data_IF_159147791384
#
_entry.id   IF_159147791384
#
_cell.length_a   1.000
_cell.length_b   1.000
_cell.length_c   1.000
_cell.angle_alpha   90.00
_cell.angle_beta   90.00
_cell.angle_gamma   90.00
#
_symmetry.space_group_name_H-M   'P 1'
#
loop_
_entity.id
_entity.type
_entity.pdbx_description
1 polymer ?
#
# COMPACT_ATOMS: atom_id res chain seq x y z
N UNK A 1 5.20 -16.35 12.92
CA UNK A 1 4.13 -15.57 13.08
C UNK A 1 4.45 -15.59 11.43
N UNK A 2 3.46 -15.46 10.13
CA UNK A 2 3.98 -15.56 8.86
C UNK A 2 3.66 -14.31 8.83
N UNK A 3 4.68 -13.89 7.37
CA UNK A 3 4.86 -12.27 6.90
C UNK A 3 3.78 -12.34 5.72
N UNK A 4 3.62 -11.23 5.40
CA UNK A 4 2.69 -10.94 3.82
C UNK A 4 3.52 -9.94 3.39
N UNK A 5 4.16 -10.63 1.77
CA UNK A 5 4.62 -9.43 1.64
C UNK A 5 3.59 -7.81 0.87
N UNK A 6 3.09 -7.20 1.10
CA UNK A 6 1.66 -5.99 0.46
C UNK A 6 2.34 -5.37 -0.86
N UNK A 7 2.19 -5.93 -1.75
CA UNK A 7 2.17 -5.10 -3.18
C UNK A 7 1.55 -3.71 -3.08
N UNK A 8 2.15 -2.71 -3.74
CA UNK A 8 2.01 -1.63 -3.86
C UNK A 8 0.48 -1.11 -4.36
N UNK A 9 -0.02 -1.92 -5.36
CA UNK A 9 -1.27 -1.71 -6.19
C UNK A 9 -2.57 -1.77 -5.34
N UNK A 10 -2.32 -2.24 -3.79
CA UNK A 10 -3.16 -2.34 -2.68
C UNK A 10 -3.27 -1.48 -2.09
N UNK A 11 -1.62 -0.89 -2.05
CA UNK A 11 -1.72 0.43 -0.82
C UNK A 11 -2.56 1.97 -1.87
N UNK A 12 -1.86 1.37 -2.84
CA UNK A 12 -2.67 2.70 -3.54
C UNK A 12 -4.25 2.72 -3.66
N UNK A 13 -5.27 1.50 -3.80
CA UNK A 13 -6.24 1.03 -3.66
C UNK A 13 -6.48 1.83 -1.90
N UNK A 14 -6.00 1.82 -1.16
CA UNK A 14 -6.12 1.68 -0.03
C UNK A 14 -5.94 3.53 0.00
N UNK A 15 -5.33 4.06 -0.43
CA UNK A 15 -4.83 5.43 -0.37
C UNK A 15 -6.38 6.06 -1.36
N UNK A 16 -6.90 5.06 -1.90
CA UNK A 16 -8.03 6.15 -2.87
C UNK A 16 -9.39 5.57 -1.87
N UNK A 17 -9.30 5.29 -0.97
CA UNK A 17 -10.36 4.61 -0.14
C UNK A 17 -11.43 3.11 -0.63
N UNK A 18 -10.54 2.51 -1.49
CA UNK A 18 -11.53 0.99 -1.38
C UNK A 18 -11.66 0.24 -0.15
N UNK A 19 -12.55 0.04 -0.09
CA UNK A 19 -13.28 -0.50 1.45
C UNK A 19 -12.73 -2.02 0.93
N UNK A 20 -12.48 -2.86 -0.08
CA UNK A 20 -12.31 -4.54 -0.49
C UNK A 20 -10.62 -4.24 0.45
N UNK A 21 -9.83 -3.09 -0.34
CA UNK A 21 -8.78 -3.12 0.04
C UNK A 21 -8.72 -3.37 1.18
N UNK A 22 -9.11 -2.32 2.00
CA UNK A 22 -8.90 -1.40 3.46
C UNK A 22 -9.22 -2.91 4.33
N UNK A 23 -10.46 -3.72 4.20
CA UNK A 23 -10.80 -4.62 4.76
C UNK A 23 -10.13 -5.86 4.56
N UNK A 24 -9.69 -6.22 3.48
CA UNK A 24 -8.39 -6.77 3.05
C UNK A 24 -7.09 -6.81 4.09
N UNK A 25 -6.77 -5.74 4.09
CA UNK A 25 -5.36 -5.57 4.95
C UNK A 25 -5.61 -5.88 6.63
N UNK A 26 -6.55 -5.58 6.75
CA UNK A 26 -7.42 -5.48 8.23
C UNK A 26 -7.66 -6.58 8.56
N UNK A 27 -8.18 -7.59 7.84
CA UNK A 27 -8.34 -9.21 8.10
C UNK A 27 -6.82 -9.52 8.05
N UNK A 28 -6.10 -9.84 7.14
CA UNK A 28 -5.05 -10.37 7.47
C UNK A 28 -3.65 -9.95 8.36
N UNK A 29 -4.06 -8.51 8.88
CA UNK A 29 -3.62 -8.02 9.85
C UNK A 29 -3.52 -9.15 11.29
N UNK A 30 -4.50 -9.26 11.49
CA UNK A 30 -4.86 -10.35 12.17
C UNK A 30 -4.14 -11.71 12.92
N UNK A 31 -3.70 -12.12 11.64
CA UNK A 31 -2.93 -13.08 11.77
C UNK A 31 -1.42 -13.20 11.40
N UNK A 32 -1.19 -12.34 10.65
CA UNK A 32 0.05 -12.09 10.04
C UNK A 32 0.84 -10.70 10.05
N UNK A 33 2.42 -10.74 10.01
CA UNK A 33 2.72 -9.08 9.90
C UNK A 33 2.99 -8.94 8.73
N UNK A 34 2.06 -7.89 8.05
CA UNK A 34 1.88 -7.15 6.95
C UNK A 34 3.75 -6.20 7.13
N UNK A 35 4.08 -6.77 5.84
CA UNK A 35 5.54 -6.20 5.67
C UNK A 35 5.21 -5.22 4.16
N UNK A 36 6.19 -4.34 3.95
CA UNK A 36 6.64 -3.65 2.41
C UNK A 36 7.91 -4.10 1.94
N UNK A 37 7.73 -4.20 0.56
CA UNK A 37 9.08 -3.83 -0.21
C UNK A 37 10.01 -2.21 0.05
N UNK A 38 11.03 -2.72 -0.02
CA UNK A 38 11.64 -0.82 -0.05
C UNK A 38 11.44 -0.63 -1.32
N UNK A 39 11.41 -1.71 -2.39
CA UNK A 39 10.56 -1.21 -3.78
C UNK A 39 9.90 -0.60 -3.50
N UNK A 40 8.62 -0.76 -3.01
CA UNK A 40 7.10 -0.31 -2.82
C UNK A 40 7.37 0.65 -2.61
N UNK A 41 8.21 1.00 -0.94
CA UNK A 41 8.21 2.50 -0.52
C UNK A 41 8.91 3.26 -1.65
N UNK A 42 9.95 2.93 -2.56
CA UNK A 42 10.09 3.83 -3.89
C UNK A 42 9.01 4.48 -4.93
N UNK A 43 8.45 3.35 -5.07
CA UNK A 43 7.09 3.26 -6.13
C UNK A 43 6.27 4.30 -5.50
N UNK A 44 5.79 4.17 -4.24
CA UNK A 44 4.74 5.15 -3.78
C UNK A 44 5.44 6.78 -3.43
N UNK A 45 6.75 7.03 -3.26
CA UNK A 45 7.99 8.15 -3.21
C UNK A 45 7.50 8.55 -4.41
N UNK A 46 7.84 8.28 -5.47
CA UNK A 46 7.87 8.56 -6.76
C UNK A 46 7.01 9.19 -7.32
N UNK A 47 5.68 8.39 -7.12
CA UNK A 47 4.35 8.13 -7.94
C UNK A 47 3.98 9.74 -7.16
N UNK A 48 3.92 9.51 -5.54
CA UNK A 48 3.62 11.12 -4.91
C UNK A 48 3.99 11.89 -5.09
N UNK A 49 5.50 11.84 -5.43
CA UNK A 49 5.97 13.39 -6.36
C UNK A 49 5.66 13.75 -7.61
N UNK A 50 5.32 12.63 -8.68
CA UNK A 50 4.78 13.25 -9.53
C UNK A 50 3.32 13.33 -9.89
N UNK A 51 2.26 13.21 -8.52
CA UNK A 51 0.77 13.76 -8.35
C UNK A 51 0.80 15.45 -7.98
N UNK A 52 1.93 15.22 -7.22
CA UNK A 52 2.11 16.92 -6.71
C UNK A 52 2.91 17.64 -8.10
N UNK A 53 3.33 17.18 -8.88
CA UNK A 53 3.96 17.75 -10.15
C UNK A 53 3.12 18.06 -10.97
N UNK A 54 2.08 17.23 -11.28
CA UNK A 54 0.77 17.26 -12.11
C UNK A 54 -0.18 18.29 -11.33
N UNK A 55 -0.59 18.21 -10.08
CA UNK A 55 -1.09 19.35 -9.25
C UNK A 55 -0.94 20.56 -9.33
N UNK A 56 0.51 21.03 -9.76
CA UNK A 56 1.27 22.49 -9.86
C UNK A 56 1.62 22.88 -11.24
#
# INVERSE_FOLDING_TARGET
MAQILVDTDILIDVANNDTIAIERLANESQASTLTVSIITVMELTVRCRNKTELQA
#
